data_IF_419859431592
#
_entry.id   IF_419859431592
#
_cell.length_a   1.000
_cell.length_b   1.000
_cell.length_c   1.000
_cell.angle_alpha   90.00
_cell.angle_beta   90.00
_cell.angle_gamma   90.00
#
_symmetry.space_group_name_H-M   'P 1'
#
loop_
_entity.id
_entity.type
_entity.pdbx_description
1 polymer ?
#
# COMPACT_ATOMS: atom_id res chain seq x y z
N UNK A 1 6.22 -15.20 -6.61
CA UNK A 1 6.24 -13.94 -8.42
C UNK A 1 5.59 -12.90 -7.66
N UNK A 2 6.53 -11.87 -8.19
CA UNK A 2 6.26 -10.35 -7.16
C UNK A 2 6.48 -10.45 -5.68
N UNK A 3 7.35 -9.54 -5.60
CA UNK A 3 8.03 -8.85 -4.86
C UNK A 3 7.04 -7.47 -3.78
N UNK A 4 5.40 -7.62 -4.36
CA UNK A 4 4.46 -6.17 -3.81
C UNK A 4 4.42 -6.67 -2.24
N UNK A 5 3.30 -6.10 -1.42
CA UNK A 5 3.01 -6.10 -0.57
C UNK A 5 2.35 -7.71 -0.17
N UNK A 6 1.75 -8.26 -0.78
CA UNK A 6 1.22 -9.67 -1.00
C UNK A 6 2.64 -10.39 -0.62
N UNK A 7 3.23 -10.74 -2.13
CA UNK A 7 4.44 -11.54 -2.13
C UNK A 7 5.45 -11.67 -1.39
N UNK A 8 6.00 -9.60 -0.53
CA UNK A 8 6.71 -9.70 0.39
C UNK A 8 6.63 -10.55 1.90
N UNK A 9 5.21 -10.33 2.19
CA UNK A 9 4.38 -11.09 3.61
C UNK A 9 4.51 -12.02 3.27
N UNK A 10 4.34 -13.43 2.45
CA UNK A 10 3.94 -14.54 1.75
C UNK A 10 5.45 -14.95 2.11
N UNK A 11 6.54 -14.30 1.43
CA UNK A 11 7.70 -14.76 1.37
C UNK A 11 8.27 -14.71 2.60
N UNK A 12 8.03 -13.38 3.92
CA UNK A 12 8.56 -13.57 4.74
C UNK A 12 8.22 -14.79 6.18
N UNK A 13 6.88 -14.81 5.55
CA UNK A 13 6.08 -16.21 6.51
C UNK A 13 6.50 -17.06 5.99
N UNK A 14 6.82 -17.68 4.68
CA UNK A 14 7.65 -18.95 4.53
C UNK A 14 9.06 -19.24 4.96
N UNK A 15 9.23 -17.87 4.41
CA UNK A 15 11.27 -18.02 5.47
C UNK A 15 10.98 -18.10 6.81
N UNK A 16 10.27 -17.62 7.75
CA UNK A 16 10.18 -17.72 9.17
C UNK A 16 9.86 -19.09 9.38
N UNK A 17 9.11 -20.16 8.19
CA UNK A 17 8.75 -21.21 8.45
C UNK A 17 10.01 -22.79 8.67
N UNK A 18 11.21 -21.67 8.25
CA UNK A 18 12.36 -22.56 7.88
C UNK A 18 12.48 -22.68 6.64
N UNK A 19 11.46 -22.25 5.66
CA UNK A 19 12.12 -22.76 4.17
C UNK A 19 12.75 -21.94 3.27
N UNK A 20 13.71 -22.25 2.27
CA UNK A 20 14.18 -21.57 1.68
C UNK A 20 13.34 -20.96 0.73
N UNK A 21 13.41 -19.46 0.34
CA UNK A 21 12.48 -19.10 -0.58
C UNK A 21 12.89 -17.87 -1.30
N UNK A 22 12.49 -17.86 -3.16
CA UNK A 22 13.28 -17.36 -3.94
C UNK A 22 11.68 -15.92 -4.23
N UNK A 23 11.91 -14.69 -4.59
CA UNK A 23 11.08 -13.98 -4.90
C UNK A 23 11.80 -13.22 -6.17
N UNK A 24 11.53 -13.57 -7.32
CA UNK A 24 11.30 -13.19 -8.58
C UNK A 24 10.35 -11.97 -8.75
N UNK A 25 11.15 -10.69 -8.99
CA UNK A 25 10.17 -9.34 -9.73
C UNK A 25 10.56 -8.91 -10.59
N UNK A 26 9.75 -8.50 -11.48
CA UNK A 26 10.01 -7.56 -12.74
C UNK A 26 10.80 -6.48 -13.00
N UNK A 27 10.62 -6.00 -11.66
CA UNK A 27 10.75 -4.24 -11.62
C UNK A 27 12.45 -4.16 -10.91
N UNK A 28 13.14 -3.29 -11.36
CA UNK A 28 14.37 -3.06 -10.56
C UNK A 28 14.78 -2.99 -8.82
N UNK A 29 15.80 -2.88 -8.35
CA UNK A 29 15.83 -2.54 -7.11
C UNK A 29 16.45 -0.92 -7.04
N UNK A 30 15.31 -0.40 -6.42
CA UNK A 30 15.95 1.37 -6.53
C UNK A 30 16.43 1.45 -4.72
N UNK A 31 17.39 2.11 -4.71
CA UNK A 31 18.29 2.65 -3.25
C UNK A 31 17.70 3.93 -2.94
N UNK A 32 17.48 4.41 -2.09
CA UNK A 32 17.37 5.42 -1.24
C UNK A 32 18.70 6.70 -2.46
N UNK A 33 19.43 6.52 -2.49
CA UNK A 33 20.59 7.31 -3.22
C UNK A 33 20.05 7.41 -4.58
N UNK A 34 19.15 6.63 -5.52
CA UNK A 34 18.54 6.51 -6.84
C UNK A 34 17.78 7.48 -6.47
N UNK A 35 16.46 7.79 -5.45
CA UNK A 35 16.36 8.25 -5.51
C UNK A 35 16.00 9.93 -5.28
N UNK A 36 16.89 10.11 -4.41
CA UNK A 36 17.54 11.69 -4.26
C UNK A 36 18.05 12.11 -5.26
N UNK A 37 18.69 10.90 -5.99
CA UNK A 37 19.79 12.02 -7.52
C UNK A 37 18.47 12.59 -8.71
N UNK A 38 17.25 11.45 -8.36
CA UNK A 38 16.37 11.97 -9.50
C UNK A 38 15.40 12.88 -9.63
N UNK A 39 15.03 13.34 -10.30
CA UNK A 39 13.97 14.56 -10.77
C UNK A 39 12.27 13.62 -10.46
N UNK A 40 11.38 13.93 -9.92
CA UNK A 40 10.10 13.42 -9.81
C UNK A 40 9.22 12.45 -10.66
N UNK A 41 9.68 13.42 -11.96
CA UNK A 41 9.45 13.08 -13.19
C UNK A 41 9.74 12.13 -13.53
N UNK A 42 11.04 11.68 -13.95
CA UNK A 42 11.89 10.56 -13.95
C UNK A 42 11.87 9.16 -13.23
N UNK A 43 11.84 10.02 -11.67
CA UNK A 43 11.11 8.26 -10.84
C UNK A 43 9.61 7.80 -11.11
N UNK A 44 8.81 9.11 -11.14
CA UNK A 44 7.46 8.85 -11.99
C UNK A 44 7.16 7.60 -13.09
N UNK A 45 7.99 7.86 -14.28
CA UNK A 45 8.12 6.75 -15.70
C UNK A 45 8.65 6.13 -15.33
N UNK A 46 9.35 6.00 -14.15
CA UNK A 46 10.73 4.25 -14.37
C UNK A 46 9.75 3.65 -13.18
N UNK A 47 9.22 4.32 -12.25
CA UNK A 47 8.56 3.18 -11.32
C UNK A 47 7.24 2.88 -11.52
N UNK A 48 6.61 3.96 -12.34
CA UNK A 48 5.13 2.87 -12.85
C UNK A 48 5.36 2.15 -13.94
N UNK A 49 4.62 1.31 -13.83
CA UNK A 49 4.20 0.06 -15.13
C UNK A 49 3.67 1.01 -16.46
N UNK A 50 4.64 0.88 -17.28
CA UNK A 50 4.09 1.43 -18.85
C UNK A 50 4.50 3.34 -18.66
N UNK A 51 5.19 3.72 -17.59
CA UNK A 51 5.06 5.30 -17.18
C UNK A 51 3.71 5.48 -16.87
N UNK A 52 3.02 4.71 -16.27
CA UNK A 52 1.30 4.86 -15.77
C UNK A 52 0.59 4.86 -16.48
N UNK A 53 0.64 4.43 -17.24
CA UNK A 53 -0.26 4.29 -18.53
C UNK A 53 -1.02 3.03 -18.83
N UNK A 54 -1.41 2.60 -17.74
CA UNK A 54 -1.96 1.40 -17.64
C UNK A 54 -3.38 1.40 -17.25
N UNK A 55 -4.41 0.78 -17.96
CA UNK A 55 -6.04 0.70 -17.71
C UNK A 55 -6.41 0.04 -17.43
N UNK A 56 -7.23 -0.17 -17.00
CA UNK A 56 -8.54 -1.19 -16.83
C UNK A 56 -9.26 -1.51 -17.88
N UNK A 57 -9.32 -2.32 -18.48
CA UNK A 57 -10.26 -2.53 -20.12
C UNK A 57 -11.94 -2.22 -19.45
N UNK A 58 -13.06 -1.26 -20.10
CA UNK A 58 -14.26 -0.94 -19.71
C UNK A 58 -14.66 0.54 -20.35
N UNK A 59 -15.94 0.80 -19.91
CA UNK A 59 -16.64 1.89 -20.36
C UNK A 59 -17.13 2.86 -19.40
N UNK A 60 -16.23 3.81 -18.91
CA UNK A 60 -15.33 4.31 -19.66
C UNK A 60 -13.99 3.11 -19.08
N UNK A 61 -12.69 3.63 -19.81
CA UNK A 61 -11.82 2.94 -19.26
C UNK A 61 -11.19 3.49 -17.56
N UNK A 62 -10.68 2.81 -16.61
CA UNK A 62 -10.10 3.50 -15.93
C UNK A 62 -8.94 3.44 -15.50
N UNK A 63 -8.12 3.81 -15.20
CA UNK A 63 -5.99 4.23 -14.43
C UNK A 63 -6.02 3.34 -13.86
N UNK A 64 -5.51 2.47 -13.83
CA UNK A 64 -5.01 1.33 -13.19
C UNK A 64 -3.02 1.44 -12.60
N UNK A 65 -2.74 2.78 -11.98
CA UNK A 65 -1.07 2.90 -11.76
C UNK A 65 -0.51 1.58 -10.59
N UNK A 66 0.22 0.94 -11.15
CA UNK A 66 0.74 -0.12 -10.60
C UNK A 66 2.56 0.08 -10.89
N UNK A 67 3.12 -0.46 -9.45
CA UNK A 67 4.26 0.19 -9.54
C UNK A 67 5.34 -1.05 -9.95
N UNK A 68 6.22 -0.59 -10.51
CA UNK A 68 7.26 -2.25 -11.00
C UNK A 68 8.86 -1.71 -10.72
N UNK A 69 8.78 -2.24 -9.40
CA UNK A 69 10.04 -2.21 -9.01
C UNK A 69 10.49 -3.31 -7.75
N UNK A 70 11.24 -3.63 -6.77
CA UNK A 70 11.53 -4.34 -5.98
C UNK A 70 10.69 -3.73 -4.59
N UNK A 71 9.39 -4.52 -3.93
CA UNK A 71 8.69 -3.91 -3.51
C UNK A 71 7.08 -3.64 -4.63
N UNK A 72 7.23 -3.63 -5.25
CA UNK A 72 5.82 -3.23 -6.10
C UNK A 72 5.30 -2.17 -6.10
N UNK A 73 3.84 -1.84 -5.83
CA UNK A 73 3.24 -0.72 -6.15
C UNK A 73 3.17 -0.29 -3.92
N UNK A 74 4.13 -0.66 -3.55
CA UNK A 74 4.33 0.00 -2.09
C UNK A 74 5.00 0.84 -2.00
N UNK A 75 6.38 0.73 -3.44
CA UNK A 75 7.17 1.52 -3.37
C UNK A 75 6.85 3.20 -3.71
N UNK A 76 5.32 2.66 -4.49
CA UNK A 76 4.66 4.44 -5.19
C UNK A 76 3.44 5.16 -4.57
N UNK A 77 3.08 4.17 -2.90
CA UNK A 77 2.05 4.49 -2.37
C UNK A 77 2.19 5.72 -1.46
N UNK A 78 1.18 6.45 -0.81
CA UNK A 78 1.56 7.19 0.16
C UNK A 78 1.46 6.95 1.83
N UNK A 79 1.90 5.73 2.11
CA UNK A 79 2.14 4.91 3.15
C UNK A 79 1.02 4.83 4.06
N UNK A 80 0.08 5.52 3.89
CA UNK A 80 -1.22 5.25 4.34
C UNK A 80 -1.49 3.60 4.82
N UNK A 81 -2.50 3.83 6.09
CA UNK A 81 -2.73 2.65 6.42
C UNK A 81 -3.85 2.24 6.88
N UNK A 82 -5.09 1.47 6.99
CA UNK A 82 -6.46 1.85 7.22
C UNK A 82 -6.48 0.36 7.82
N UNK A 83 -7.31 0.59 8.93
CA UNK A 83 -7.81 -1.07 9.04
C UNK A 83 -9.17 -1.39 8.49
N UNK A 84 -9.70 -2.40 8.00
CA UNK A 84 -10.91 -2.76 7.19
C UNK A 84 -12.11 -2.80 8.47
N UNK A 85 -12.85 -1.53 7.94
CA UNK A 85 -14.13 -1.55 9.21
C UNK A 85 -14.50 -2.58 8.89
N UNK A 86 -15.52 -3.03 10.25
CA UNK A 86 -16.42 -4.26 10.52
C UNK A 86 -17.43 -4.80 9.54
N UNK A 87 -17.84 -3.45 9.06
CA UNK A 87 -19.49 -3.64 8.49
C UNK A 87 -18.44 -4.07 6.76
N UNK A 88 -17.09 -3.88 6.43
CA UNK A 88 -16.61 -4.98 5.45
C UNK A 88 -16.51 -5.88 5.54
N UNK A 89 -15.99 -6.14 6.73
CA UNK A 89 -15.22 -7.53 7.51
C UNK A 89 -16.73 -8.38 7.34
N UNK A 90 -17.77 -8.10 8.31
CA UNK A 90 -19.36 -8.56 7.80
C UNK A 90 -19.74 -8.98 6.25
N UNK A 91 -19.27 -8.30 5.18
CA UNK A 91 -19.99 -8.16 4.18
C UNK A 91 -19.16 -9.58 3.16
N UNK A 92 -18.19 -9.74 3.91
CA UNK A 92 -16.76 -10.44 3.16
C UNK A 92 -17.12 -11.69 3.63
N UNK A 93 -17.74 -12.24 5.29
CA UNK A 93 -18.00 -13.16 5.71
C UNK A 93 -19.46 -13.64 5.40
N UNK A 94 -20.44 -13.23 5.25
CA UNK A 94 -21.73 -13.14 5.13
C UNK A 94 -22.62 -13.04 3.79
N UNK A 95 -22.07 -11.88 3.20
CA UNK A 95 -22.60 -12.26 1.72
C UNK A 95 -21.20 -13.14 0.57
N UNK A 96 -20.43 -13.11 1.28
CA UNK A 96 -19.17 -13.68 -0.11
C UNK A 96 -18.94 -14.86 0.54
N UNK A 97 -18.99 -15.94 1.42
CA UNK A 97 -18.37 -16.54 2.66
C UNK A 97 -17.39 -16.89 2.84
N UNK A 98 -16.31 -15.62 2.79
CA UNK A 98 -15.03 -15.70 3.15
C UNK A 98 -14.62 -15.84 4.94
N UNK A 99 -15.13 -17.00 4.89
CA UNK A 99 -15.01 -17.14 6.95
C UNK A 99 -13.36 -16.97 7.44
N UNK A 100 -12.09 -16.35 6.60
CA UNK A 100 -11.12 -16.10 7.35
C UNK A 100 -11.33 -14.17 7.65
N UNK A 101 -12.38 -13.61 7.26
CA UNK A 101 -12.90 -12.20 7.76
C UNK A 101 -13.19 -12.26 9.03
N UNK A 102 -13.87 -13.23 10.01
CA UNK A 102 -13.46 -13.81 10.92
C UNK A 102 -12.47 -13.89 11.90
N UNK A 103 -12.34 -13.41 12.57
CA UNK A 103 -10.95 -13.06 13.39
C UNK A 103 -9.65 -12.45 12.30
N UNK A 104 -9.98 -11.53 11.88
CA UNK A 104 -9.13 -10.69 11.38
C UNK A 104 -8.34 -9.50 11.92
N UNK A 105 -8.25 -9.20 12.55
CA UNK A 105 -7.81 -8.24 13.90
C UNK A 105 -6.52 -8.88 13.85
N UNK A 106 -6.33 -9.89 14.55
CA UNK A 106 -4.98 -10.05 14.97
C UNK A 106 -3.75 -10.66 13.92
N UNK A 107 -4.81 -10.51 12.51
CA UNK A 107 -3.53 -10.66 11.11
C UNK A 107 -2.86 -9.21 11.06
N UNK A 108 -4.09 -8.45 11.15
CA UNK A 108 -3.91 -6.62 11.17
C UNK A 108 -2.78 -6.27 12.15
N UNK A 109 -2.77 -7.03 13.70
CA UNK A 109 -1.93 -6.76 14.28
C UNK A 109 -0.30 -7.30 14.25
N UNK A 110 -0.54 -8.39 13.52
CA UNK A 110 0.87 -8.38 13.39
C UNK A 110 1.40 -7.72 12.24
N UNK A 111 0.93 -7.38 10.46
CA UNK A 111 0.82 -6.63 9.65
C UNK A 111 1.45 -5.09 10.13
N UNK A 112 0.49 -4.77 10.91
CA UNK A 112 0.97 -3.28 11.89
C UNK A 112 2.14 -3.05 12.42
N UNK A 113 2.44 -4.06 13.01
CA UNK A 113 3.82 -4.28 13.51
C UNK A 113 5.03 -4.44 13.11
N UNK A 114 4.51 -5.17 11.51
CA UNK A 114 5.84 -5.43 10.68
C UNK A 114 5.96 -4.38 9.74
N UNK A 115 5.11 -3.57 9.68
CA UNK A 115 5.55 -2.54 8.74
C UNK A 115 5.30 -1.18 9.47
N UNK A 116 5.89 -1.29 11.15
CA UNK A 116 5.62 -0.14 11.91
C UNK A 116 5.03 0.91 11.59
N UNK A 117 3.84 0.55 11.62
CA UNK A 117 2.52 1.49 11.51
C UNK A 117 2.56 2.54 12.75
N UNK A 118 2.24 3.69 12.58
CA UNK A 118 1.86 4.66 13.51
C UNK A 118 1.02 5.64 13.07
N UNK A 119 0.53 6.70 14.20
CA UNK A 119 -0.01 7.57 13.99
C UNK A 119 0.88 9.07 13.52
N UNK A 120 0.33 9.36 12.16
CA UNK A 120 1.40 10.55 11.82
C UNK A 120 1.24 11.74 12.77
N UNK A 121 1.95 11.95 13.06
CA UNK A 121 2.64 13.38 13.67
C UNK A 121 2.21 14.77 13.08
N UNK A 122 1.11 15.56 13.81
CA UNK A 122 0.56 16.69 12.95
C UNK A 122 1.44 17.82 13.24
N UNK A 123 2.74 18.22 13.90
CA UNK A 123 3.69 18.99 13.45
C UNK A 123 4.61 18.69 12.19
N UNK A 124 4.31 17.72 11.36
CA UNK A 124 4.76 17.52 10.17
C UNK A 124 4.07 18.08 8.92
N UNK A 125 2.40 18.30 9.04
CA UNK A 125 1.50 18.86 7.99
C UNK A 125 2.21 20.37 7.47
N UNK A 126 1.97 20.37 6.26
CA UNK A 126 2.12 21.84 5.37
C UNK A 126 0.61 22.29 5.38
N UNK A 127 0.96 23.31 5.06
CA UNK A 127 -0.08 24.88 5.43
C UNK A 127 -1.76 24.01 4.58
N UNK A 128 -1.71 23.26 4.23
CA UNK A 128 -2.62 22.58 2.85
C UNK A 128 -3.48 21.54 3.94
N UNK A 129 -2.62 21.02 4.67
CA UNK A 129 -3.07 19.70 5.66
C UNK A 129 -3.72 20.69 6.96
N UNK A 130 -3.10 21.82 7.28
CA UNK A 130 -3.65 22.26 8.55
C UNK A 130 -5.02 22.91 8.11
N UNK A 131 -4.68 24.22 6.86
CA UNK A 131 -6.27 24.49 6.50
C UNK A 131 -7.84 22.84 6.43
N UNK A 132 -7.16 22.68 5.65
CA UNK A 132 -7.74 21.21 5.58
C UNK A 132 -8.39 20.16 6.99
N UNK A 133 -7.46 20.37 8.08
CA UNK A 133 -8.35 20.15 9.42
C UNK A 133 -9.26 21.55 9.65
N UNK A 134 -8.87 22.83 9.62
CA UNK A 134 -9.27 23.87 10.24
C UNK A 134 -10.96 23.80 9.66
N UNK A 135 -10.87 23.48 8.23
CA UNK A 135 -12.28 22.95 7.78
C UNK A 135 -13.48 21.96 8.38
N UNK A 136 -12.61 20.71 8.10
CA UNK A 136 -13.14 19.20 8.96
C UNK A 136 -13.48 19.80 10.57
N UNK A 137 -12.98 20.74 11.06
CA UNK A 137 -13.54 21.22 12.48
C UNK A 137 -14.91 21.85 12.39
N UNK A 138 -14.65 22.83 12.07
CA UNK A 138 -15.79 23.68 11.63
C UNK A 138 -16.93 23.21 10.93
N UNK A 139 -17.03 22.36 10.48
CA UNK A 139 -17.91 21.40 9.89
C UNK A 139 -18.29 20.46 10.16
N UNK A 140 -17.92 19.84 11.86
CA UNK A 140 -18.09 19.26 12.99
C UNK A 140 -17.38 17.60 12.30
N UNK A 141 -16.87 17.43 11.92
CA UNK A 141 -16.07 16.36 10.81
C UNK A 141 -14.89 16.10 12.07
N UNK A 142 -15.24 14.66 12.36
CA UNK A 142 -14.10 13.73 13.01
C UNK A 142 -13.65 12.48 12.55
#
# INVERSE_FOLDING_TARGET
IGSGAGGAMAARTLARAGMSVVVLEEGEHHTTGWFAARPPLERFTRLYRDGGSSFAVGVPPVLLPQGRAVGGTTVVNAGTCYRTPDHVLRRWSDGLGFRLAEGFGPFLDEAERSLRVARQPLDVLGGNGRLALTGAERLGWR
#
